data_IF_695535897429
#
_entry.id   IF_695535897429
#
_cell.length_a   1.000
_cell.length_b   1.000
_cell.length_c   1.000
_cell.angle_alpha   90.00
_cell.angle_beta   90.00
_cell.angle_gamma   90.00
#
_symmetry.space_group_name_H-M   'P 1'
#
loop_
_entity.id
_entity.type
_entity.pdbx_description
1 polymer ?
#
# COMPACT_ATOMS: atom_id res chain seq x y z
N UNK A 1 -12.05 -2.60 9.57
CA UNK A 1 -10.45 -2.76 9.36
C UNK A 1 -9.53 -2.29 8.37
N UNK A 2 -8.16 -2.30 8.42
CA UNK A 2 -7.40 -1.63 7.33
C UNK A 2 -7.76 -2.02 5.86
N UNK A 3 -7.81 -3.11 5.75
CA UNK A 3 -8.97 -4.00 4.20
C UNK A 3 -10.17 -3.56 4.19
N UNK A 4 -11.26 -3.48 4.65
CA UNK A 4 -12.27 -2.39 4.41
C UNK A 4 -11.91 -1.20 4.30
N UNK A 5 -11.05 -0.48 4.85
CA UNK A 5 -10.56 0.64 4.40
C UNK A 5 -10.24 0.87 3.32
N UNK A 6 -9.07 0.26 2.42
CA UNK A 6 -8.55 0.30 1.28
C UNK A 6 -9.44 -0.60 0.51
N UNK A 7 -10.45 -0.71 0.64
CA UNK A 7 -11.48 -1.19 -0.50
C UNK A 7 -12.91 -0.25 -0.69
N UNK A 8 -12.83 0.76 0.06
CA UNK A 8 -13.35 1.98 -0.37
C UNK A 8 -13.51 2.85 -1.39
N UNK A 9 -11.77 3.38 -1.45
CA UNK A 9 -10.90 4.33 -1.82
C UNK A 9 -10.21 3.63 -2.49
N UNK A 10 -8.81 4.40 -3.27
CA UNK A 10 -7.15 4.52 -3.35
C UNK A 10 -6.77 5.58 -2.24
N UNK A 11 -5.52 5.21 -1.54
CA UNK A 11 -5.52 5.80 -0.30
C UNK A 11 -3.65 6.18 -0.85
N UNK A 12 -3.12 7.36 -0.80
CA UNK A 12 -1.60 7.65 -0.60
C UNK A 12 -1.01 7.18 1.05
N UNK A 13 -0.13 6.73 1.08
CA UNK A 13 0.39 6.48 2.08
C UNK A 13 0.59 7.75 2.96
N UNK A 14 0.37 8.79 2.96
CA UNK A 14 0.53 9.99 3.98
C UNK A 14 -0.89 10.37 4.39
N UNK A 15 -1.77 10.13 3.67
CA UNK A 15 -3.30 9.71 4.06
C UNK A 15 -3.89 8.75 5.26
N UNK A 16 -3.15 7.29 4.74
CA UNK A 16 -3.32 6.22 5.59
C UNK A 16 -2.54 6.57 7.04
N UNK A 17 -1.77 7.40 7.18
CA UNK A 17 -0.59 7.59 8.27
C UNK A 17 -1.51 8.47 9.36
N UNK A 18 -2.46 9.52 8.61
CA UNK A 18 -2.93 10.47 9.11
C UNK A 18 -4.94 9.74 9.30
N UNK A 19 -5.00 9.43 9.07
CA UNK A 19 -6.34 8.42 9.04
C UNK A 19 -6.41 7.34 10.27
N UNK A 20 -5.54 6.94 10.07
CA UNK A 20 -4.45 5.59 10.80
C UNK A 20 -4.25 6.03 12.78
N UNK A 21 -3.31 7.38 12.39
CA UNK A 21 -2.90 8.00 13.35
C UNK A 21 -1.39 6.96 13.62
N UNK A 22 -0.66 6.48 12.61
CA UNK A 22 0.04 5.42 12.56
C UNK A 22 1.84 5.94 11.97
N UNK A 23 2.47 5.65 12.53
CA UNK A 23 3.47 6.00 12.32
C UNK A 23 4.05 5.17 11.05
N UNK A 24 5.17 5.40 10.42
CA UNK A 24 5.55 5.09 8.99
C UNK A 24 5.69 3.28 9.16
N UNK A 25 6.75 2.74 10.31
CA UNK A 25 7.09 1.70 10.59
C UNK A 25 5.54 1.08 10.76
N UNK A 26 5.33 1.20 11.41
CA UNK A 26 3.52 0.87 12.20
C UNK A 26 2.09 0.55 10.72
N UNK A 27 2.48 1.44 10.10
CA UNK A 27 1.59 1.62 8.57
C UNK A 27 2.66 0.12 7.98
N UNK A 28 3.87 0.23 7.66
CA UNK A 28 4.23 -0.75 6.83
C UNK A 28 4.35 -2.50 7.14
N UNK A 29 4.08 -2.03 8.60
CA UNK A 29 3.92 -3.78 9.37
C UNK A 29 2.80 -4.08 8.67
N UNK A 30 1.73 -3.09 9.12
CA UNK A 30 -0.10 -3.54 8.62
C UNK A 30 -0.10 -3.69 7.52
N UNK A 31 0.57 -2.92 6.54
CA UNK A 31 -0.17 -3.11 5.20
C UNK A 31 0.72 -4.36 4.78
N UNK A 32 1.46 -4.56 5.36
CA UNK A 32 2.43 -6.48 5.68
C UNK A 32 1.30 -7.15 5.93
N UNK A 33 0.56 -7.16 6.92
CA UNK A 33 -0.04 -7.95 7.55
C UNK A 33 -1.57 -7.91 6.58
N UNK A 34 -2.15 -7.04 5.96
CA UNK A 34 -2.97 -6.93 5.00
C UNK A 34 -2.44 -8.22 3.73
N UNK A 35 -1.57 -7.78 3.31
CA UNK A 35 -0.87 -8.33 1.97
C UNK A 35 -1.34 -9.80 2.25
N UNK A 36 -0.19 -10.13 3.63
CA UNK A 36 -0.83 -11.56 3.70
C UNK A 36 -2.13 -12.08 4.04
N UNK A 37 -2.87 -11.55 4.97
CA UNK A 37 -4.41 -11.59 4.38
C UNK A 37 -5.40 -12.01 3.42
N UNK A 38 -5.11 -11.13 2.77
CA UNK A 38 -5.68 -10.86 1.26
C UNK A 38 -5.27 -12.05 0.54
N UNK A 39 -3.86 -12.93 0.12
CA UNK A 39 -3.50 -14.04 -0.25
C UNK A 39 -4.34 -15.80 -0.01
N UNK A 40 -5.02 -14.95 1.05
CA UNK A 40 -5.98 -16.30 1.52
C UNK A 40 -7.64 -16.40 0.84
N UNK A 41 -7.67 -14.95 0.57
CA UNK A 41 -8.88 -14.70 0.03
C UNK A 41 -8.94 -14.44 -1.43
N UNK A 42 -7.91 -14.95 -2.12
CA UNK A 42 -7.90 -14.41 -3.38
C UNK A 42 -7.62 -13.14 -4.41
N UNK A 43 -7.68 -11.92 -2.90
CA UNK A 43 -7.56 -10.50 -3.35
C UNK A 43 -5.87 -10.70 -3.28
N UNK A 44 -5.75 -9.04 -3.32
CA UNK A 44 -4.38 -8.23 -3.76
C UNK A 44 -4.56 -7.16 -3.54
N UNK A 45 -3.31 -6.35 -2.60
CA UNK A 45 -3.10 -5.15 -2.25
C UNK A 45 -2.42 -4.41 -3.40
N UNK A 46 -2.90 -3.90 -4.32
CA UNK A 46 -1.88 -3.14 -5.42
C UNK A 46 -1.80 -1.92 -5.11
N UNK A 47 -0.13 -1.60 -5.37
CA UNK A 47 0.48 -0.43 -5.48
C UNK A 47 0.45 0.62 -6.33
N UNK A 48 0.59 1.69 -7.10
CA UNK A 48 0.08 2.70 -8.42
C UNK A 48 1.59 3.61 -8.43
N UNK A 49 2.52 2.87 -9.20
CA UNK A 49 3.89 3.46 -8.96
C UNK A 49 3.90 4.79 -9.17
N UNK A 50 5.08 5.92 -8.32
CA UNK A 50 4.91 7.25 -8.44
C UNK A 50 5.01 7.65 -9.56
N UNK A 51 4.33 8.67 -10.36
CA UNK A 51 4.90 9.49 -11.50
C UNK A 51 5.31 10.91 -11.10
N UNK A 52 6.70 11.19 -11.77
CA UNK A 52 6.89 12.37 -12.34
C UNK A 52 6.12 13.78 -12.48
N UNK A 53 5.53 14.78 -11.47
CA UNK A 53 4.40 15.53 -12.17
C UNK A 53 4.68 16.62 -13.15
N UNK A 54 6.09 16.65 -13.47
CA UNK A 54 6.35 17.74 -14.65
C UNK A 54 6.27 17.25 -15.44
N UNK A 55 6.70 15.85 -15.88
CA UNK A 55 7.34 14.85 -16.98
C UNK A 55 6.20 13.44 -17.62
N UNK A 56 5.04 13.31 -16.48
CA UNK A 56 4.61 12.14 -16.41
C UNK A 56 5.82 11.04 -16.34
N UNK A 57 6.82 10.95 -16.01
CA UNK A 57 8.04 9.60 -16.35
C UNK A 57 7.44 9.16 -14.85
N UNK A 58 6.75 7.99 -15.52
CA UNK A 58 6.38 6.47 -14.29
C UNK A 58 7.65 6.14 -13.64
N UNK A 59 7.85 5.98 -12.56
CA UNK A 59 8.94 5.23 -11.80
C UNK A 59 8.96 3.75 -11.82
N UNK A 60 9.15 3.34 -12.88
CA UNK A 60 9.29 2.22 -12.81
C UNK A 60 8.87 1.19 -12.01
N UNK A 61 8.61 0.30 -11.12
CA UNK A 61 9.38 -0.75 -9.77
C UNK A 61 9.82 -2.11 -10.50
N UNK A 62 11.10 -2.14 -9.70
CA UNK A 62 12.00 -3.00 -10.27
C UNK A 62 11.40 -4.57 -9.24
N UNK A 63 10.36 -5.47 -10.09
CA UNK A 63 9.64 -6.49 -9.13
C UNK A 63 8.54 -5.36 -8.18
N UNK A 64 7.34 -5.59 -8.10
CA UNK A 64 6.22 -4.87 -7.57
C UNK A 64 6.95 -5.27 -6.00
N UNK A 65 6.64 -4.14 -5.00
CA UNK A 65 7.56 -4.18 -3.59
C UNK A 65 6.39 -4.85 -2.93
N UNK A 66 6.93 -6.05 -2.35
CA UNK A 66 5.82 -7.05 -1.81
C UNK A 66 6.52 -6.42 -0.03
N UNK A 67 5.46 -6.08 0.54
CA UNK A 67 5.58 -5.74 1.57
C UNK A 67 5.54 -7.15 3.05
N UNK A 68 5.15 -8.34 1.88
CA UNK A 68 5.48 -9.80 2.94
C UNK A 68 6.91 -10.37 2.75
N UNK A 69 8.06 -9.46 2.28
CA UNK A 69 9.34 -9.83 2.12
C UNK A 69 9.95 -8.97 2.95
N UNK A 70 10.42 -9.95 4.33
CA UNK A 70 11.50 -9.51 5.02
C UNK A 70 12.91 -8.64 4.33
#
# INVERSE_FOLDING_TARGET
>A
ELTELLSEREYSFEELRHELQAGVRELEDDLRHVERSLRRDQRRLVTTPPECSECGFAFQRRAPKRFHTP
#
